data_IF_537820135678
#
_entry.id   IF_537820135678
#
_cell.length_a   1.000
_cell.length_b   1.000
_cell.length_c   1.000
_cell.angle_alpha   90.00
_cell.angle_beta   90.00
_cell.angle_gamma   90.00
#
_symmetry.space_group_name_H-M   'P 1'
#
loop_
_entity.id
_entity.type
_entity.pdbx_description
1 polymer ?
#
# COMPACT_ATOMS: atom_id res chain seq x y z
N UNK A 1 -18.61 -17.39 -27.37
CA UNK A 1 -19.47 -16.58 -26.38
C UNK A 1 -18.14 -16.98 -25.41
N UNK A 2 -17.37 -15.69 -25.62
CA UNK A 2 -16.38 -15.96 -24.15
C UNK A 2 -17.26 -15.36 -22.92
N UNK A 3 -17.13 -16.74 -22.42
CA UNK A 3 -16.98 -16.44 -20.31
C UNK A 3 -16.22 -15.75 -19.91
N UNK A 4 -16.83 -14.77 -19.59
CA UNK A 4 -15.89 -14.12 -18.40
C UNK A 4 -15.67 -14.77 -17.38
N UNK A 5 -14.63 -14.33 -16.88
CA UNK A 5 -13.96 -15.24 -15.65
C UNK A 5 -14.86 -14.71 -14.17
N UNK A 6 -15.89 -15.23 -13.82
CA UNK A 6 -16.18 -15.15 -12.29
C UNK A 6 -15.58 -14.13 -11.81
N UNK A 7 -16.25 -12.78 -11.26
CA UNK A 7 -15.96 -11.72 -10.85
C UNK A 7 -15.55 -12.70 -9.27
N UNK A 8 -14.21 -11.75 -9.70
CA UNK A 8 -12.75 -12.15 -8.60
C UNK A 8 -13.56 -11.27 -7.47
N UNK A 9 -14.32 -11.53 -6.33
CA UNK A 9 -14.60 -10.80 -4.96
C UNK A 9 -13.50 -9.95 -4.65
N UNK A 10 -13.47 -8.47 -4.49
CA UNK A 10 -12.45 -7.81 -4.33
C UNK A 10 -12.30 -8.01 -2.44
N UNK A 11 -10.99 -8.17 -2.21
CA UNK A 11 -10.70 -8.57 -0.74
C UNK A 11 -11.48 -8.27 0.61
N UNK A 12 -11.86 -6.43 0.22
CA UNK A 12 -12.67 -6.22 1.08
C UNK A 12 -14.41 -6.81 0.81
N UNK A 13 -14.83 -7.22 -0.14
CA UNK A 13 -15.54 -8.09 0.34
C UNK A 13 -15.59 -9.51 1.03
N UNK A 14 -14.51 -10.28 0.67
CA UNK A 14 -13.70 -11.41 1.17
C UNK A 14 -13.97 -11.24 2.94
N UNK A 15 -13.63 -10.51 3.73
CA UNK A 15 -13.37 -9.90 5.00
C UNK A 15 -14.67 -9.95 5.67
N UNK A 16 -15.78 -9.78 5.28
CA UNK A 16 -16.97 -9.84 5.66
C UNK A 16 -17.79 -11.10 5.34
N UNK A 17 -17.05 -12.41 4.84
CA UNK A 17 -17.55 -13.51 4.86
C UNK A 17 -17.51 -14.54 5.89
N UNK A 18 -19.04 -15.19 5.84
CA UNK A 18 -19.30 -16.07 6.72
C UNK A 18 -18.08 -17.52 7.16
N UNK A 19 -17.64 -17.86 5.52
CA UNK A 19 -16.42 -18.75 5.31
C UNK A 19 -15.23 -18.33 5.68
N UNK A 20 -14.58 -19.02 6.97
CA UNK A 20 -13.82 -18.48 7.59
C UNK A 20 -12.27 -18.65 6.48
N UNK A 21 -11.92 -19.59 5.87
CA UNK A 21 -10.59 -19.40 4.83
C UNK A 21 -11.15 -18.57 4.12
N UNK A 22 -12.29 -17.69 3.53
CA UNK A 22 -12.20 -17.15 2.54
C UNK A 22 -12.16 -15.85 3.37
N UNK A 23 -12.55 -15.45 4.72
CA UNK A 23 -12.26 -14.54 5.22
C UNK A 23 -10.69 -14.07 5.80
N UNK A 24 -10.14 -15.09 5.97
CA UNK A 24 -8.18 -15.28 6.39
C UNK A 24 -7.91 -14.76 5.04
N UNK A 25 -7.96 -15.55 3.80
CA UNK A 25 -7.48 -15.17 2.87
C UNK A 25 -7.33 -13.97 2.31
N UNK A 26 -8.79 -13.32 2.55
CA UNK A 26 -8.75 -12.45 2.14
C UNK A 26 -8.35 -11.21 3.08
N UNK A 27 -8.19 -11.30 4.32
CA UNK A 27 -7.59 -10.26 5.82
C UNK A 27 -5.87 -10.16 5.44
N UNK A 28 -5.56 -11.60 4.64
CA UNK A 28 -4.11 -11.72 4.91
C UNK A 28 -3.96 -10.96 3.49
N UNK A 29 -4.32 -10.84 2.37
CA UNK A 29 -4.48 -9.79 1.55
C UNK A 29 -4.41 -8.54 1.38
N UNK A 30 -5.67 -8.37 2.64
CA UNK A 30 -5.71 -6.88 3.13
C UNK A 30 -4.79 -6.52 3.75
N UNK A 31 -3.77 -7.37 4.86
CA UNK A 31 -2.94 -7.04 5.92
C UNK A 31 -1.67 -6.52 4.71
N UNK A 32 -1.37 -7.18 3.84
CA UNK A 32 -0.39 -6.89 2.47
C UNK A 32 -0.29 -5.87 2.37
N UNK A 33 -1.71 -5.30 1.46
CA UNK A 33 -1.62 -3.99 1.03
C UNK A 33 -2.02 -3.01 1.88
N UNK A 34 -1.83 -3.17 3.11
CA UNK A 34 -2.30 -1.99 4.28
C UNK A 34 -1.21 -1.88 5.39
N UNK A 35 -0.52 -2.33 5.46
CA UNK A 35 0.15 -2.68 6.75
C UNK A 35 1.44 -1.57 6.94
N UNK A 36 2.20 -1.46 5.79
CA UNK A 36 3.29 -0.14 5.34
C UNK A 36 2.04 0.99 5.73
N UNK A 37 1.12 1.35 4.98
CA UNK A 37 0.65 2.90 5.03
C UNK A 37 0.40 2.57 6.54
N UNK A 38 -0.21 1.71 7.08
CA UNK A 38 -0.87 1.78 8.47
C UNK A 38 0.30 1.99 9.79
N UNK A 39 1.51 1.29 9.46
CA UNK A 39 2.63 1.45 10.09
C UNK A 39 3.41 2.82 10.00
N UNK A 40 3.68 3.27 8.54
CA UNK A 40 3.94 4.91 8.41
C UNK A 40 3.57 6.18 9.13
N UNK A 41 1.78 5.81 8.68
CA UNK A 41 1.14 6.33 9.30
C UNK A 41 1.20 6.89 11.42
N UNK A 42 0.80 5.12 11.61
CA UNK A 42 1.13 5.46 13.13
C UNK A 42 2.48 5.95 13.88
N UNK A 43 3.73 5.80 13.21
CA UNK A 43 4.70 6.36 13.14
C UNK A 43 4.67 8.20 12.89
N UNK A 44 3.87 8.33 12.20
CA UNK A 44 3.76 9.84 11.58
C UNK A 44 3.37 10.84 12.29
N UNK A 45 1.85 10.24 12.45
CA UNK A 45 0.49 11.15 13.11
C UNK A 45 0.67 10.88 15.06
N UNK A 46 0.99 9.37 15.18
CA UNK A 46 1.22 8.83 16.67
C UNK A 46 2.79 9.57 17.10
N UNK A 47 3.67 9.64 16.41
CA UNK A 47 4.78 9.85 17.27
C UNK A 47 5.33 8.48 17.97
N UNK A 48 4.66 7.59 17.56
CA UNK A 48 5.09 6.35 17.99
C UNK A 48 6.43 5.85 17.73
N UNK A 49 7.36 5.54 18.60
CA UNK A 49 8.76 4.90 18.14
C UNK A 49 8.39 3.40 17.24
N UNK A 50 9.32 2.81 16.92
CA UNK A 50 9.65 2.15 15.72
C UNK A 50 9.16 0.49 16.32
N UNK A 51 9.39 0.16 17.77
CA UNK A 51 8.99 -0.79 18.58
C UNK A 51 7.36 -0.88 18.56
N UNK A 52 6.92 0.19 19.19
CA UNK A 52 5.31 0.44 19.55
C UNK A 52 4.77 0.92 18.41
N UNK A 53 5.15 1.40 17.10
CA UNK A 53 4.56 1.60 16.05
C UNK A 53 3.98 -0.29 15.34
N UNK A 54 5.34 -0.57 15.58
CA UNK A 54 5.17 -2.42 14.85
C UNK A 54 4.42 -3.00 15.75
N UNK A 55 4.33 -2.94 16.71
CA UNK A 55 3.31 -4.04 18.44
C UNK A 55 1.79 -3.52 17.66
N UNK A 56 1.75 -1.77 17.91
CA UNK A 56 0.24 -1.21 17.45
C UNK A 56 -0.24 -1.57 15.96
N UNK A 57 0.76 -2.16 14.88
CA UNK A 57 0.30 -2.09 13.39
C UNK A 57 -0.35 -3.60 13.58
N UNK A 58 0.62 -4.04 14.43
CA UNK A 58 0.10 -6.14 14.32
C UNK A 58 -1.30 -6.09 15.18
N UNK A 59 -1.19 -5.37 16.56
CA UNK A 59 -2.42 -5.94 17.42
C UNK A 59 -3.97 -4.90 16.36
N UNK A 60 -3.36 -4.04 15.64
CA UNK A 60 -4.74 -3.26 15.42
C UNK A 60 -4.79 -4.49 14.16
N UNK A 61 -4.56 -5.16 13.33
CA UNK A 61 -4.90 -6.35 12.66
C UNK A 61 -5.18 -7.46 13.06
N UNK A 62 -5.11 -7.98 14.12
CA UNK A 62 -5.14 -8.55 15.16
C UNK A 62 -6.72 -8.58 15.61
N UNK A 63 -6.51 -7.88 16.51
CA UNK A 63 -8.16 -7.07 16.94
C UNK A 63 -9.14 -7.13 15.84
N UNK A 64 -8.93 -6.06 14.41
CA UNK A 64 -9.99 -6.37 13.55
C UNK A 64 -9.87 -7.49 13.42
N UNK A 65 -9.48 -8.52 12.96
CA UNK A 65 -9.58 -10.36 12.51
C UNK A 65 -10.80 -10.55 13.95
N UNK A 66 -10.18 -10.79 15.01
CA UNK A 66 -11.05 -11.35 15.65
C UNK A 66 -12.35 -10.81 16.22
N UNK A 67 -12.56 -9.76 16.12
CA UNK A 67 -13.93 -8.79 16.29
C UNK A 67 -14.57 -8.66 14.71
N UNK A 68 -14.11 -8.91 14.21
CA UNK A 68 -14.48 -8.92 12.70
C UNK A 68 -14.82 -7.23 12.05
N UNK A 69 -14.48 -6.49 13.15
CA UNK A 69 -14.48 -5.08 12.96
C UNK A 69 -14.43 -4.72 11.44
N UNK A 70 -13.46 -4.55 10.70
CA UNK A 70 -13.62 -4.30 9.02
C UNK A 70 -15.01 -4.86 8.32
N UNK A 71 -15.41 -5.81 8.68
CA UNK A 71 -16.42 -6.60 7.65
C UNK A 71 -17.94 -5.40 7.92
N UNK A 72 -17.79 -4.56 8.97
CA UNK A 72 -18.60 -3.57 9.36
C UNK A 72 -18.43 -2.08 8.09
N UNK A 73 -17.61 -2.24 7.07
CA UNK A 73 -17.32 -1.46 6.05
C UNK A 73 -18.64 -1.39 5.14
N UNK A 74 -19.12 -0.07 5.29
CA UNK A 74 -20.49 0.47 4.05
C UNK A 74 -19.46 1.35 2.99
N UNK A 75 -19.46 0.68 1.60
CA UNK A 75 -19.34 1.42 0.64
C UNK A 75 -19.80 2.65 0.04
N UNK A 76 -21.49 2.69 0.74
CA UNK A 76 -21.74 3.79 0.43
C UNK A 76 -21.61 5.30 1.34
N UNK A 77 -20.61 5.18 2.01
CA UNK A 77 -20.45 5.95 2.98
C UNK A 77 -19.30 6.49 3.08
N UNK A 78 -18.00 6.06 2.81
CA UNK A 78 -16.52 6.30 2.34
C UNK A 78 -15.97 4.92 1.59
N UNK A 79 -14.27 5.76 1.17
CA UNK A 79 -13.71 4.68 1.00
C UNK A 79 -13.22 4.00 1.50
N UNK A 80 -12.78 2.49 1.42
CA UNK A 80 -12.61 1.73 2.05
C UNK A 80 -11.19 2.07 2.98
N UNK A 81 -9.93 2.74 2.32
CA UNK A 81 -8.77 3.34 3.30
C UNK A 81 -9.44 4.04 4.26
N UNK A 82 -10.41 5.00 3.67
CA UNK A 82 -10.71 6.32 4.85
C UNK A 82 -11.33 5.10 6.27
N UNK A 83 -11.88 4.38 5.88
CA UNK A 83 -12.86 4.19 6.88
C UNK A 83 -11.59 3.05 7.72
N UNK A 84 -10.57 2.23 6.82
CA UNK A 84 -9.48 1.76 7.51
C UNK A 84 -8.58 2.74 8.15
N UNK A 85 -8.61 3.95 8.06
CA UNK A 85 -7.75 5.15 8.96
C UNK A 85 -8.32 5.23 10.57
N UNK A 86 -10.12 5.65 10.16
CA UNK A 86 -10.63 5.96 11.41
C UNK A 86 -10.57 4.84 12.24
N UNK A 87 -10.92 3.40 11.83
CA UNK A 87 -10.50 2.30 12.30
C UNK A 87 -9.30 2.25 13.38
N UNK A 88 -8.37 2.47 13.05
CA UNK A 88 -6.97 2.68 13.24
C UNK A 88 -6.85 3.99 14.43
N UNK A 89 -7.35 5.05 13.66
CA UNK A 89 -7.17 6.17 15.02
C UNK A 89 -8.48 5.94 16.27
N UNK A 90 -9.12 5.20 16.17
CA UNK A 90 -9.67 4.74 17.38
C UNK A 90 -9.22 3.57 17.88
N UNK A 91 -8.34 2.58 17.77
CA UNK A 91 -7.55 1.71 18.31
C UNK A 91 -6.78 2.50 18.99
N UNK A 92 -5.36 2.80 18.46
CA UNK A 92 -4.31 3.78 18.79
C UNK A 92 -5.01 4.70 20.10
N UNK A 93 -6.11 5.48 19.72
CA UNK A 93 -6.25 6.24 20.89
C UNK A 93 -6.81 5.81 22.33
N UNK A 94 -7.48 4.19 21.89
CA UNK A 94 -8.06 3.14 23.10
C UNK A 94 -6.77 2.41 23.94
N UNK A 95 -6.12 2.18 23.02
CA UNK A 95 -4.70 1.77 23.29
C UNK A 95 -3.72 2.71 24.11
N UNK A 96 -3.98 4.01 23.53
CA UNK A 96 -3.26 5.33 24.12
C UNK A 96 -3.71 5.74 26.11
N UNK A 97 -5.33 5.44 25.37
CA UNK A 97 -5.72 5.81 27.65
C UNK A 97 -5.75 4.39 28.39
N UNK A 98 -5.67 3.05 27.30
CA UNK A 98 -5.22 1.74 28.07
C UNK A 98 -3.87 1.68 28.03
N UNK A 99 -2.62 2.23 27.84
CA UNK A 99 -1.30 2.21 28.79
C UNK A 99 -1.19 2.59 29.50
N UNK A 100 -1.68 3.29 30.06
CA UNK A 100 -1.61 3.87 31.29
C UNK A 100 -2.51 2.55 32.09
N UNK A 101 -2.93 1.56 32.15
CA UNK A 101 -3.61 0.18 32.54
C UNK A 101 -3.52 -0.94 31.96
N UNK A 102 -1.83 -1.11 32.40
CA UNK A 102 -0.88 -2.19 32.10
C UNK A 102 -0.95 -3.72 30.72
N UNK A 103 0.02 -3.63 30.32
CA UNK A 103 0.40 -4.67 29.00
C UNK A 103 0.00 -6.03 29.01
N UNK A 104 -0.85 -6.49 28.10
CA UNK A 104 -1.25 -7.99 27.67
C UNK A 104 -1.22 -8.32 26.65
N UNK A 105 -0.32 -8.92 26.36
CA UNK A 105 0.06 -9.66 24.69
C UNK A 105 -0.26 -10.99 24.25
N UNK A 106 -1.10 -10.74 23.48
CA UNK A 106 -1.22 -12.52 22.76
C UNK A 106 -2.16 -12.03 20.88
N UNK A 107 -1.27 -12.20 20.24
CA UNK A 107 -1.86 -11.82 19.34
C UNK A 107 -1.66 -13.31 17.73
N UNK A 108 -2.88 -13.42 17.08
CA UNK A 108 -2.82 -13.83 15.95
C UNK A 108 -1.78 -13.29 14.78
N UNK A 109 -0.73 -14.46 14.60
CA UNK A 109 0.30 -14.23 13.31
C UNK A 109 -0.70 -13.93 11.93
N UNK A 110 -0.22 -12.94 11.50
CA UNK A 110 -0.53 -12.77 9.79
C UNK A 110 0.90 -12.83 9.24
N UNK A 111 0.75 -12.52 7.79
CA UNK A 111 2.14 -12.93 7.02
C UNK A 111 3.14 -11.36 7.38
N UNK A 112 4.15 -12.18 7.59
CA UNK A 112 5.70 -11.79 7.61
C UNK A 112 5.83 -10.37 7.14
N UNK A 113 5.68 -9.23 8.12
CA UNK A 113 6.22 -7.52 8.34
C UNK A 113 7.31 -7.20 8.36
N UNK A 114 7.98 -6.81 6.98
CA UNK A 114 9.40 -6.53 7.28
C UNK A 114 9.16 -4.85 7.32
N UNK A 115 9.23 -4.11 8.59
CA UNK A 115 9.05 -2.83 9.26
C UNK A 115 10.94 -2.24 9.07
N UNK A 116 11.75 -3.22 8.86
CA UNK A 116 12.92 -2.22 8.67
C UNK A 116 13.02 -2.05 7.10
N UNK A 117 12.44 -2.82 6.33
CA UNK A 117 12.13 -1.97 5.07
C UNK A 117 11.32 -1.08 5.27
N UNK A 118 10.06 -1.12 5.67
CA UNK A 118 9.51 0.60 6.02
C UNK A 118 10.25 1.89 6.65
N UNK A 119 11.01 1.29 7.67
CA UNK A 119 11.38 2.33 8.21
C UNK A 119 13.27 3.04 6.91
N UNK A 120 13.66 1.70 6.52
CA UNK A 120 14.43 2.41 5.27
C UNK A 120 13.82 3.62 4.30
N UNK A 121 12.78 3.42 4.21
CA UNK A 121 11.58 4.19 2.94
C UNK A 121 11.34 5.30 3.46
N UNK A 122 10.93 5.64 5.41
CA UNK A 122 11.04 6.42 5.26
C UNK A 122 11.82 7.72 5.84
N UNK A 123 13.20 6.93 5.62
CA UNK A 123 14.18 8.28 6.48
C UNK A 123 14.51 8.50 7.15
N UNK A 124 15.35 9.01 7.85
CA UNK A 124 15.33 9.92 9.15
C UNK A 124 14.47 10.61 9.33
N UNK A 125 13.31 10.19 10.22
CA UNK A 125 12.30 10.86 11.11
C UNK A 125 12.65 11.52 12.22
N UNK A 126 12.51 12.90 12.83
CA UNK A 126 12.66 12.90 14.09
C UNK A 126 12.29 12.22 15.08
N UNK A 127 12.91 11.82 15.92
CA UNK A 127 12.58 10.76 16.85
C UNK A 127 11.22 11.80 17.80
N UNK A 128 10.38 11.04 17.87
CA UNK A 128 9.15 11.75 18.04
C UNK A 128 8.95 11.04 19.81
N UNK A 129 8.68 12.40 20.70
CA UNK A 129 8.48 12.23 21.92
C UNK A 129 7.55 11.75 22.50
N UNK A 130 7.00 10.37 22.07
CA UNK A 130 5.72 9.62 22.39
C UNK A 130 4.39 10.20 21.66
N UNK A 131 3.66 9.49 21.76
CA UNK A 131 2.65 9.64 21.38
C UNK A 131 1.79 10.71 22.72
N UNK A 132 1.18 11.65 21.91
CA UNK A 132 0.67 13.21 22.62
C UNK A 132 -1.14 12.95 22.37
N UNK A 133 -1.84 14.18 23.72
CA UNK A 133 -2.72 14.34 23.56
C UNK A 133 -3.50 15.15 22.04
N UNK A 134 -2.37 15.67 21.44
CA UNK A 134 -2.34 16.73 20.29
C UNK A 134 -2.67 15.91 18.78
N UNK A 135 -2.06 14.41 19.18
CA UNK A 135 -2.44 13.73 18.49
C UNK A 135 -3.98 12.70 18.03
N UNK A 136 -4.37 12.71 19.24
CA UNK A 136 -5.76 12.68 19.31
C UNK A 136 -6.82 13.27 18.91
N UNK A 137 -6.89 14.56 18.03
CA UNK A 137 -7.54 15.32 17.68
C UNK A 137 -7.48 14.73 16.56
N UNK A 138 -8.75 14.54 15.57
CA UNK A 138 -8.91 14.60 14.33
C UNK A 138 -8.28 15.76 12.80
N UNK A 139 -7.81 15.47 12.28
CA UNK A 139 -6.86 16.93 11.27
C UNK A 139 -7.28 16.22 9.91
N UNK A 140 -7.91 17.39 9.00
CA UNK A 140 -7.69 17.02 7.74
C UNK A 140 -6.74 16.26 6.71
N UNK A 141 -5.88 17.05 7.37
CA UNK A 141 -4.49 16.29 7.01
C UNK A 141 -4.15 14.97 7.20
N UNK A 142 -4.87 14.40 7.95
CA UNK A 142 -4.86 13.04 8.14
C UNK A 142 -5.33 12.00 7.34
N UNK A 143 -5.94 12.07 7.07
CA UNK A 143 -6.68 11.53 4.92
C UNK A 143 -5.53 11.66 4.39
N UNK A 144 -4.97 13.07 4.33
CA UNK A 144 -4.37 13.12 2.98
C UNK A 144 -3.08 12.44 2.98
N UNK A 145 -2.49 12.59 4.60
CA UNK A 145 -1.29 12.00 4.69
C UNK A 145 -1.36 10.23 4.90
N UNK A 146 -2.52 9.70 5.01
CA UNK A 146 -2.49 7.87 5.02
C UNK A 146 -3.13 7.78 3.50
N UNK A 147 -2.91 8.29 2.65
CA UNK A 147 -3.64 8.22 0.92
C UNK A 147 -2.26 8.52 0.58
N UNK A 148 -1.27 9.13 1.22
CA UNK A 148 -0.21 9.77 0.67
C UNK A 148 0.47 8.04 0.50
N UNK A 149 1.06 7.65 1.90
CA UNK A 149 1.44 6.77 2.31
C UNK A 149 0.84 5.09 1.95
N UNK A 150 -0.36 5.20 1.38
CA UNK A 150 -0.52 4.60 0.64
C UNK A 150 -0.76 4.64 -0.70
N UNK A 151 -0.83 5.26 -1.16
CA UNK A 151 -0.35 5.64 -2.52
C UNK A 151 1.21 5.07 -2.94
N UNK A 152 1.93 5.60 -2.06
CA UNK A 152 3.55 5.21 -1.96
C UNK A 152 3.77 3.73 -2.28
N UNK A 153 2.89 2.62 -1.27
CA UNK A 153 2.85 1.42 -0.80
C UNK A 153 2.46 0.95 -2.38
N UNK A 154 1.41 1.27 -2.82
CA UNK A 154 1.22 0.64 -4.06
C UNK A 154 1.66 0.58 -5.51
N UNK A 155 2.34 2.00 -5.65
CA UNK A 155 3.51 1.86 -6.51
C UNK A 155 4.68 0.77 -6.42
N UNK A 156 5.00 1.00 -4.59
CA UNK A 156 5.97 0.22 -4.60
C UNK A 156 6.15 -1.30 -4.97
N UNK A 157 5.12 -1.60 -4.46
CA UNK A 157 4.29 -2.88 -4.49
C UNK A 157 3.73 -3.17 -6.31
N UNK A 158 4.00 -2.27 -7.34
CA UNK A 158 3.68 -2.39 -8.48
C UNK A 158 5.00 -2.40 -9.34
N UNK A 159 5.75 -2.05 -8.99
CA UNK A 159 7.81 -1.74 -9.24
C UNK A 159 7.92 -3.17 -9.04
N UNK A 160 7.60 -3.78 -7.75
CA UNK A 160 8.23 -5.08 -7.20
C UNK A 160 8.00 -5.87 -8.13
N UNK A 161 6.50 -5.96 -8.81
CA UNK A 161 6.14 -7.25 -9.51
C UNK A 161 6.13 -6.82 -10.84
N UNK A 162 6.44 -5.66 -11.54
CA UNK A 162 7.03 -5.43 -12.32
C UNK A 162 8.65 -5.82 -12.54
N UNK A 163 9.46 -5.22 -12.18
CA UNK A 163 10.61 -6.27 -11.92
C UNK A 163 10.35 -7.77 -11.89
N UNK A 164 9.92 -8.27 -10.92
CA UNK A 164 9.59 -9.76 -11.15
C UNK A 164 8.99 -10.87 -12.22
N UNK A 165 7.96 -9.54 -12.90
CA UNK A 165 8.01 -10.11 -13.93
C UNK A 165 8.70 -10.26 -15.36
N UNK A 166 9.22 -9.22 -15.18
CA UNK A 166 10.15 -8.83 -16.40
C UNK A 166 11.60 -9.86 -15.73
N UNK A 167 12.13 -10.29 -14.58
CA UNK A 167 13.10 -11.46 -14.35
C UNK A 167 12.47 -12.65 -14.95
N UNK A 168 11.12 -13.18 -14.95
CA UNK A 168 10.46 -14.26 -15.19
C UNK A 168 10.40 -14.39 -16.63
N UNK A 169 10.16 -13.49 -17.67
CA UNK A 169 9.79 -12.94 -19.15
C UNK A 169 11.06 -12.60 -19.70
N UNK A 170 12.65 -12.77 -18.66
CA UNK A 170 13.73 -13.06 -19.85
C UNK A 170 13.81 -10.89 -20.34
N UNK A 171 12.91 -9.87 -19.64
CA UNK A 171 13.23 -8.77 -19.99
C UNK A 171 13.64 -8.27 -18.94
N UNK A 172 14.62 -7.95 -18.39
CA UNK A 172 15.50 -7.53 -17.06
C UNK A 172 15.74 -6.44 -17.40
N UNK A 173 16.53 -6.20 -19.07
CA UNK A 173 16.56 -5.14 -19.48
C UNK A 173 15.53 -3.56 -19.76
N UNK A 174 14.22 -3.96 -20.04
CA UNK A 174 13.19 -2.91 -19.89
C UNK A 174 13.00 -2.82 -18.76
N UNK A 175 12.99 -3.63 -17.29
CA UNK A 175 12.99 -2.78 -16.20
C UNK A 175 14.08 -2.08 -15.91
N UNK A 176 15.46 -2.40 -16.18
CA UNK A 176 16.69 -1.74 -16.18
C UNK A 176 16.55 -0.13 -16.81
N UNK A 177 16.44 -0.37 -18.39
CA UNK A 177 15.78 1.01 -18.46
C UNK A 177 15.42 1.74 -18.03
N UNK A 178 13.72 1.42 -17.41
CA UNK A 178 12.86 2.34 -16.45
C UNK A 178 12.92 2.39 -14.98
N UNK A 179 14.34 1.63 -14.66
CA UNK A 179 14.46 1.67 -13.40
C UNK A 179 15.30 3.06 -13.62
N UNK A 180 16.58 3.29 -14.54
CA UNK A 180 17.30 4.37 -14.78
C UNK A 180 16.50 5.91 -14.97
N UNK A 181 16.07 5.58 -15.63
CA UNK A 181 14.74 6.82 -16.60
C UNK A 181 13.71 7.42 -15.82
N UNK A 182 13.01 6.50 -15.03
CA UNK A 182 11.90 7.34 -14.34
C UNK A 182 11.59 6.60 -12.25
N UNK A 183 12.09 5.84 -12.30
CA UNK A 183 12.76 5.24 -10.64
C UNK A 183 14.12 6.12 -10.01
N UNK A 184 15.48 6.30 -10.65
CA UNK A 184 16.20 7.03 -10.04
C UNK A 184 16.25 8.25 -10.11
N UNK A 185 16.25 9.05 -8.87
CA UNK A 185 16.49 10.29 -8.82
C UNK A 185 17.97 10.39 -8.89
N UNK A 186 18.27 10.74 -10.38
CA UNK A 186 19.59 10.95 -11.09
C UNK A 186 20.71 12.40 -10.76
N UNK A 187 20.23 12.71 -9.32
CA UNK A 187 20.86 14.55 -9.29
C UNK A 187 19.83 15.49 -10.30
N UNK A 188 21.07 16.29 -10.43
CA UNK A 188 20.56 17.51 -11.08
C UNK A 188 20.06 17.32 -12.87
N UNK A 189 20.09 16.14 -13.27
CA UNK A 189 20.01 15.65 -14.98
C UNK A 189 19.37 14.27 -15.07
N UNK A 190 18.06 14.16 -15.75
CA UNK A 190 17.48 13.23 -15.98
C UNK A 190 17.98 12.54 -17.05
N UNK A 191 19.41 11.15 -17.29
CA UNK A 191 19.67 11.02 -18.76
C UNK A 191 18.65 11.01 -19.55
N UNK A 192 19.50 11.32 -20.73
CA UNK A 192 18.93 11.33 -22.17
C UNK A 192 18.21 9.66 -22.58
N UNK A 193 17.98 9.41 -23.61
CA UNK A 193 17.81 8.17 -24.35
C UNK A 193 19.08 8.26 -24.82
N UNK A 194 19.40 9.11 -25.15
CA UNK A 194 21.16 8.57 -26.24
C UNK A 194 22.18 7.91 -25.18
N UNK A 195 22.18 8.71 -24.25
CA UNK A 195 22.95 8.36 -22.76
C UNK A 195 22.51 6.98 -21.90
N UNK A 196 21.33 6.76 -22.02
CA UNK A 196 21.34 5.58 -21.65
C UNK A 196 21.31 4.14 -23.08
N UNK A 197 20.90 4.54 -23.93
CA UNK A 197 21.52 4.05 -25.17
C UNK A 197 22.70 3.51 -25.02
N UNK A 198 23.67 3.97 -24.85
CA UNK A 198 25.35 3.72 -24.34
C UNK A 198 25.60 3.35 -23.71
N UNK A 199 24.96 3.58 -22.61
CA UNK A 199 25.23 3.24 -21.20
C UNK A 199 25.16 1.73 -21.36
N UNK A 200 24.25 1.10 -21.81
CA UNK A 200 23.08 -0.40 -22.00
C UNK A 200 23.40 -1.04 -23.27
N UNK A 201 24.05 -0.51 -23.92
CA UNK A 201 25.25 -0.88 -25.45
C UNK A 201 23.68 -1.56 -26.28
N UNK A 202 22.31 -0.44 -26.26
CA UNK A 202 21.83 -0.87 -26.67
C UNK A 202 20.85 0.58 -28.18
N UNK A 203 20.64 0.38 -29.32
CA UNK A 203 19.64 1.38 -30.15
C UNK A 203 18.39 2.43 -29.04
N UNK A 204 18.85 3.72 -29.65
CA UNK A 204 17.73 4.53 -28.62
C UNK A 204 16.26 4.08 -29.28
N UNK A 205 16.43 3.95 -30.20
CA UNK A 205 14.99 3.10 -30.29
C UNK A 205 14.73 1.91 -29.07
N UNK A 206 15.67 0.74 -29.43
CA UNK A 206 15.30 0.41 -28.11
C UNK A 206 14.66 0.82 -26.67
N UNK A 207 15.42 1.77 -26.23
CA UNK A 207 15.07 2.67 -25.06
C UNK A 207 13.49 2.88 -25.10
N UNK A 208 13.21 3.44 -25.88
CA UNK A 208 11.95 4.14 -26.12
C UNK A 208 11.00 2.91 -26.39
N UNK A 209 11.34 1.56 -26.69
CA UNK A 209 10.24 0.92 -26.77
C UNK A 209 10.04 -0.22 -25.07
N UNK A 210 11.34 -0.16 -24.08
CA UNK A 210 11.86 -0.72 -23.11
C UNK A 210 10.75 0.47 -22.07
N UNK A 211 11.13 1.53 -22.47
CA UNK A 211 10.06 2.53 -21.49
C UNK A 211 8.85 1.99 -21.90
N UNK A 212 8.26 2.30 -22.96
CA UNK A 212 7.10 1.86 -23.24
C UNK A 212 6.26 0.95 -22.43
N UNK A 213 6.91 -0.48 -23.02
CA UNK A 213 6.73 -2.06 -22.23
C UNK A 213 6.43 -1.70 -20.69
N UNK A 214 7.78 -0.91 -20.19
CA UNK A 214 7.19 -0.79 -18.83
C UNK A 214 6.48 0.03 -18.24
N UNK A 215 6.23 1.40 -18.63
CA UNK A 215 5.10 2.16 -18.03
C UNK A 215 4.01 1.26 -17.91
N UNK A 216 3.59 1.05 -19.41
CA UNK A 216 2.32 -0.08 -19.60
C UNK A 216 1.81 -1.01 -18.72
N UNK A 217 3.18 -2.00 -18.30
CA UNK A 217 2.86 -2.69 -17.63
C UNK A 217 3.20 -2.49 -16.08
N UNK A 218 3.70 -1.22 -15.50
CA UNK A 218 3.52 -0.70 -14.54
C UNK A 218 1.91 -0.54 -14.13
N UNK A 219 1.08 0.22 -15.23
CA UNK A 219 0.28 0.56 -15.33
C UNK A 219 -0.77 -0.75 -14.82
N UNK A 220 -0.74 -1.21 -15.75
CA UNK A 220 -1.26 -2.66 -15.44
C UNK A 220 -1.31 -3.31 -13.93
N UNK A 221 -0.26 -3.29 -13.52
CA UNK A 221 -0.23 -3.96 -11.90
C UNK A 221 -0.62 -2.93 -11.07
N UNK A 222 -0.58 -1.73 -11.07
CA UNK A 222 -1.19 -0.56 -10.41
C UNK A 222 -2.74 -0.67 -10.23
N UNK A 223 -3.25 -0.72 -11.52
CA UNK A 223 -4.92 -1.67 -11.75
C UNK A 223 -5.23 -2.38 -11.44
N UNK A 224 -4.43 -3.66 -11.23
CA UNK A 224 -4.71 -5.00 -10.45
C UNK A 224 -4.64 -4.61 -8.96
N UNK A 225 -3.06 -4.30 -8.73
CA UNK A 225 -3.64 -3.80 -6.86
C UNK A 225 -4.22 -3.41 -6.37
N UNK A 226 -5.02 -2.07 -7.21
CA UNK A 226 -6.06 -0.97 -6.73
C UNK A 226 -7.48 -1.29 -6.71
N UNK A 227 -7.66 -2.52 -7.84
CA UNK A 227 -8.77 -3.36 -7.75
C UNK A 227 -9.27 -4.53 -6.92
N UNK A 228 -8.11 -4.97 -6.23
CA UNK A 228 -7.74 -5.75 -4.83
C UNK A 228 -8.81 -5.11 -3.94
N UNK A 229 -8.45 -4.01 -3.48
CA UNK A 229 -8.55 -3.31 -2.38
C UNK A 229 -9.40 -2.14 -2.65
N UNK A 230 -9.96 -1.96 -3.52
CA UNK A 230 -11.29 -1.34 -3.71
C UNK A 230 -12.49 -2.18 -3.56
N UNK A 231 -13.36 -1.62 -2.88
CA UNK A 231 -14.79 -2.77 -2.35
C UNK A 231 -15.52 -2.35 -3.56
N UNK A 232 -15.81 -1.47 -4.52
CA UNK A 232 -16.87 -1.35 -5.90
C UNK A 232 -15.78 -0.85 -6.50
N UNK A 233 -17.20 -1.34 -7.53
CA UNK A 233 -16.17 -0.50 -9.01
C UNK A 233 -16.55 1.30 -9.44
N UNK A 234 -17.15 1.75 -8.84
CA UNK A 234 -17.02 2.84 -8.70
C UNK A 234 -16.12 3.43 -7.91
N UNK A 235 -15.83 3.28 -6.73
CA UNK A 235 -14.49 3.33 -5.93
C UNK A 235 -13.37 2.82 -6.88
N UNK A 236 -13.36 1.86 -7.57
CA UNK A 236 -11.86 1.53 -8.61
C UNK A 236 -11.96 2.62 -9.46
N UNK A 237 -13.25 2.68 -10.08
CA UNK A 237 -12.81 4.32 -11.27
C UNK A 237 -12.39 5.04 -10.71
N UNK A 238 -13.04 5.62 -9.34
CA UNK A 238 -12.87 6.92 -9.24
C UNK A 238 -11.08 7.21 -8.07
N UNK A 239 -10.78 6.04 -7.56
CA UNK A 239 -9.15 5.99 -7.66
C UNK A 239 -8.36 5.90 -8.64
N UNK A 240 -8.79 4.98 -9.15
CA UNK A 240 -7.80 4.80 -10.92
C UNK A 240 -7.61 6.36 -11.86
N UNK A 241 -8.64 7.12 -11.95
CA UNK A 241 -8.87 8.33 -11.97
C UNK A 241 -7.77 9.58 -11.17
N UNK A 242 -7.76 9.56 -9.99
CA UNK A 242 -7.07 10.26 -9.22
C UNK A 242 -6.15 9.89 -9.60
N UNK A 243 -5.17 8.56 -9.46
CA UNK A 243 -4.20 7.86 -9.38
C UNK A 243 -3.19 8.09 -10.58
N UNK A 244 -4.41 7.91 -12.09
CA UNK A 244 -3.33 7.72 -13.44
C UNK A 244 -3.95 8.84 -14.49
N UNK A 245 -4.45 9.57 -13.62
CA UNK A 245 -5.20 10.67 -14.27
C UNK A 245 -6.40 10.08 -15.71
N UNK A 246 -6.81 9.00 -15.79
CA UNK A 246 -7.46 8.21 -16.95
C UNK A 246 -9.03 7.41 -16.39
N UNK A 247 -9.66 7.20 -16.72
CA UNK A 247 -10.69 6.27 -17.21
C UNK A 247 -9.91 4.55 -17.00
N UNK A 248 -9.92 3.92 -16.26
CA UNK A 248 -9.61 2.13 -16.18
C UNK A 248 -10.40 1.84 -17.59
N UNK A 249 -10.19 1.49 -18.75
CA UNK A 249 -10.68 0.49 -19.76
C UNK A 249 -11.00 -0.29 -19.05
#
# INVERSE_FOLDING_TARGET
MGSFPATRHSVVAGIASANLEIRRVAFDALVSAYWRPVYKYVRIKWRADRDDAADLTQEFFSRAFEKGSLGRFDPARARFRTFLRVCLDGFVANEHKAASRIKRGGGVSFVPLDFAAAEREMGTLPIGSGLTDAALAPSADDDALFRQEWVRALFADAVTALRESCAATGKLAHFEVFQRYDLDDGGDARPTYAQLGTELGIPTTQVTNHLAFARRELRRFVLERLRNVCATDDEFRLEARELLGMEPG
#
